data_IF_655604229959
#
_entry.id   IF_655604229959
#
_cell.length_a   1.000
_cell.length_b   1.000
_cell.length_c   1.000
_cell.angle_alpha   90.00
_cell.angle_beta   90.00
_cell.angle_gamma   90.00
#
_symmetry.space_group_name_H-M   'P 1'
#
loop_
_entity.id
_entity.type
_entity.pdbx_description
1 polymer ?
#
# COMPACT_ATOMS: atom_id res chain seq x y z
N UNK A 1 10.18 26.96 -12.59
CA UNK A 1 9.98 26.21 -11.71
C UNK A 1 10.01 25.19 -11.96
N UNK A 2 10.61 23.59 -11.04
CA UNK A 2 10.10 22.65 -11.45
C UNK A 2 9.11 22.04 -10.90
N UNK A 3 8.30 20.61 -10.99
CA UNK A 3 7.44 19.90 -10.93
C UNK A 3 7.23 19.70 -9.49
N UNK A 4 8.68 19.43 -8.97
CA UNK A 4 8.88 18.77 -7.49
C UNK A 4 8.65 20.38 -7.19
N UNK A 5 8.92 21.58 -7.10
CA UNK A 5 9.44 22.23 -5.98
C UNK A 5 7.96 23.12 -6.45
N UNK A 6 7.25 22.61 -7.07
CA UNK A 6 5.42 23.28 -7.07
C UNK A 6 5.12 22.55 -6.17
N UNK A 7 5.04 21.07 -6.38
CA UNK A 7 4.52 20.56 -5.37
C UNK A 7 4.56 20.63 -3.67
N UNK A 8 6.23 20.77 -3.32
CA UNK A 8 6.37 21.03 -2.06
C UNK A 8 5.83 22.02 -1.66
N UNK A 9 4.86 23.50 -2.91
CA UNK A 9 5.12 24.56 -2.49
C UNK A 9 2.84 24.59 -2.38
N UNK A 10 2.71 23.53 -2.87
CA UNK A 10 1.06 23.28 -2.64
C UNK A 10 0.55 23.13 -1.79
N UNK A 11 0.82 22.51 -0.59
CA UNK A 11 0.20 22.77 0.56
C UNK A 11 0.36 24.34 1.03
N UNK A 12 1.35 24.82 1.10
CA UNK A 12 1.66 26.05 1.50
C UNK A 12 0.39 27.14 1.48
N UNK A 13 0.44 26.95 0.05
CA UNK A 13 -0.19 27.98 -1.08
C UNK A 13 -2.01 27.70 -0.11
N UNK A 14 -2.21 26.34 -0.38
CA UNK A 14 -3.43 25.99 0.56
C UNK A 14 -3.87 26.22 1.71
N UNK A 15 -2.79 26.68 2.85
CA UNK A 15 -3.02 27.37 4.03
C UNK A 15 -3.15 28.72 4.23
N UNK A 16 -2.35 29.56 2.44
CA UNK A 16 -2.59 31.04 2.47
C UNK A 16 -0.86 31.28 2.93
N UNK A 17 0.14 30.49 3.32
CA UNK A 17 1.14 31.23 3.72
C UNK A 17 1.96 31.43 3.00
N UNK A 18 2.30 31.38 1.78
CA UNK A 18 2.88 31.88 0.26
C UNK A 18 2.98 33.07 0.27
N UNK A 19 4.59 33.55 -0.04
CA UNK A 19 4.94 34.78 0.08
C UNK A 19 4.91 35.35 -1.56
N UNK A 20 4.31 36.49 -1.69
CA UNK A 20 4.09 37.00 -3.00
C UNK A 20 4.66 36.90 -4.12
N UNK A 21 6.26 36.71 -4.27
CA UNK A 21 7.00 36.60 -4.82
C UNK A 21 6.75 35.26 -5.55
N UNK A 22 7.02 34.10 -4.33
CA UNK A 22 7.16 32.73 -4.46
C UNK A 22 5.34 32.70 -5.29
N UNK A 23 4.66 32.97 -4.79
CA UNK A 23 2.93 32.53 -5.55
C UNK A 23 3.06 32.89 -6.54
N UNK A 24 3.58 34.15 -7.26
CA UNK A 24 3.25 34.56 -8.97
C UNK A 24 4.05 33.34 -9.45
N UNK A 25 5.52 32.56 -8.91
CA UNK A 25 6.42 31.84 -9.67
C UNK A 25 5.44 30.29 -9.78
N UNK A 26 4.83 30.15 -8.70
CA UNK A 26 4.08 29.30 -8.70
C UNK A 26 2.70 29.17 -9.44
N UNK A 27 1.82 29.83 -9.50
CA UNK A 27 0.64 30.49 -10.86
C UNK A 27 1.49 30.40 -11.50
N UNK A 28 2.26 31.05 -12.20
CA UNK A 28 2.75 30.65 -13.65
C UNK A 28 3.16 29.57 -14.09
N UNK A 29 3.66 28.70 -13.36
CA UNK A 29 3.75 27.64 -13.80
C UNK A 29 2.37 26.46 -13.49
N UNK A 30 1.69 26.59 -12.67
CA UNK A 30 0.31 26.28 -12.66
C UNK A 30 -0.91 26.33 -14.32
N UNK A 31 0.06 27.47 -14.58
CA UNK A 31 -0.45 27.95 -15.84
C UNK A 31 0.16 27.32 -16.95
N UNK A 32 1.27 26.61 -16.77
CA UNK A 32 2.08 26.21 -17.60
C UNK A 32 1.59 24.47 -18.00
N UNK A 33 1.33 24.21 -16.41
CA UNK A 33 1.86 22.36 -16.41
C UNK A 33 0.34 21.90 -16.02
N UNK A 34 -0.34 21.25 -16.89
CA UNK A 34 -1.51 20.51 -16.65
C UNK A 34 -1.36 19.41 -14.99
N UNK A 35 -0.45 18.58 -15.39
CA UNK A 35 -0.36 17.94 -13.72
C UNK A 35 -0.35 18.56 -12.74
N UNK A 36 0.45 19.66 -12.57
CA UNK A 36 0.51 19.97 -11.37
C UNK A 36 -0.46 21.03 -10.67
N UNK A 37 -1.33 21.40 -11.93
CA UNK A 37 -2.99 21.56 -11.80
C UNK A 37 -4.03 20.54 -11.36
N UNK A 38 -3.26 19.19 -11.96
CA UNK A 38 -4.79 17.99 -11.17
C UNK A 38 -4.66 17.76 -10.07
N UNK A 39 -2.49 17.63 -9.37
CA UNK A 39 -2.46 17.21 -8.25
C UNK A 39 -3.18 18.37 -7.52
N UNK A 40 -2.73 19.82 -7.73
CA UNK A 40 -3.18 20.89 -6.63
C UNK A 40 -4.93 20.77 -6.60
N UNK A 41 -5.91 20.52 -7.64
CA UNK A 41 -7.26 19.98 -7.03
C UNK A 41 -7.53 19.02 -6.64
N UNK A 42 -6.50 17.77 -6.20
CA UNK A 42 -6.97 16.34 -5.48
C UNK A 42 -6.13 17.07 -3.63
N UNK A 43 -5.53 18.10 -4.17
CA UNK A 43 -4.95 18.88 -2.63
C UNK A 43 -5.94 19.60 -1.76
N UNK A 44 -7.03 20.00 -2.80
CA UNK A 44 -7.80 21.06 -2.62
C UNK A 44 -8.96 20.57 -2.08
N UNK A 45 -9.00 19.17 -2.83
CA UNK A 45 -10.72 18.62 -2.40
C UNK A 45 -10.20 17.62 -0.84
N UNK A 46 -9.03 17.10 -0.87
CA UNK A 46 -9.10 16.50 0.53
C UNK A 46 -8.74 17.65 1.87
N UNK A 47 -8.35 18.64 1.33
CA UNK A 47 -8.42 19.97 2.21
C UNK A 47 -9.47 20.05 2.63
N UNK A 48 -10.50 20.36 1.50
CA UNK A 48 -11.86 20.44 1.66
C UNK A 48 -12.89 19.35 2.38
N UNK A 49 -12.58 18.11 2.65
CA UNK A 49 -13.03 17.10 3.21
C UNK A 49 -12.72 16.76 4.66
N UNK A 50 -11.28 17.36 4.96
CA UNK A 50 -11.08 17.45 6.49
C UNK A 50 -11.66 18.48 6.72
N UNK A 51 -11.68 19.93 5.84
CA UNK A 51 -12.55 21.18 6.74
C UNK A 51 -14.03 21.07 7.31
N UNK A 52 -14.91 19.77 6.37
CA UNK A 52 -15.76 19.30 6.68
C UNK A 52 -16.41 18.26 7.76
N UNK A 53 -15.21 17.57 7.79
CA UNK A 53 -15.50 16.60 9.19
C UNK A 53 -14.98 17.13 10.13
N UNK A 54 -14.30 18.44 10.11
CA UNK A 54 -13.92 19.06 11.40
C UNK A 54 -15.35 19.77 11.79
N UNK A 55 -16.10 20.34 10.78
CA UNK A 55 -17.23 21.18 11.37
C UNK A 55 -18.04 20.16 11.46
N UNK A 56 -18.27 19.37 10.77
CA UNK A 56 -19.27 17.99 11.27
C UNK A 56 -18.57 17.66 12.95
N UNK A 57 -17.64 17.41 13.29
CA UNK A 57 -17.65 17.12 14.62
C UNK A 57 -17.75 18.28 15.82
N UNK A 58 -17.89 19.34 15.90
CA UNK A 58 -17.75 20.52 15.94
C UNK A 58 -16.66 20.97 16.97
N UNK A 59 -15.73 20.39 16.20
CA UNK A 59 -14.54 20.83 16.58
C UNK A 59 -14.02 22.64 17.16
N UNK A 60 -14.24 22.35 18.77
CA UNK A 60 -13.99 23.79 19.13
C UNK A 60 -13.55 24.70 18.63
N UNK A 61 -14.10 26.08 18.37
CA UNK A 61 -13.25 27.11 17.74
C UNK A 61 -12.36 27.12 18.45
N UNK A 62 -10.78 26.95 18.23
CA UNK A 62 -9.56 26.59 18.71
C UNK A 62 -9.40 28.18 18.20
N UNK A 63 -9.59 29.55 18.98
CA UNK A 63 -8.59 30.34 18.87
C UNK A 63 -7.57 30.64 17.70
N UNK A 64 -7.49 31.23 16.97
CA UNK A 64 -6.16 30.75 15.85
C UNK A 64 -4.33 31.02 16.76
N UNK A 65 -4.30 31.58 17.48
CA UNK A 65 -3.49 30.88 18.43
C UNK A 65 -2.40 30.04 18.98
N UNK A 66 -4.13 29.64 19.87
CA UNK A 66 -3.68 28.45 20.25
C UNK A 66 -3.65 27.46 19.35
N UNK A 67 -3.98 27.56 18.13
CA UNK A 67 -3.85 26.53 16.74
C UNK A 67 -2.56 26.52 16.57
N UNK A 68 -2.10 27.68 16.38
CA UNK A 68 -0.61 27.99 15.91
C UNK A 68 0.52 27.33 16.47
N UNK A 69 0.06 27.65 18.40
CA UNK A 69 0.76 27.25 19.41
C UNK A 69 0.91 25.73 19.16
N UNK A 70 -0.18 25.02 18.90
CA UNK A 70 0.06 23.41 19.10
C UNK A 70 0.58 23.08 17.86
N UNK A 71 0.39 23.81 16.55
CA UNK A 71 1.48 23.32 15.33
C UNK A 71 2.58 23.08 15.59
N UNK A 72 3.33 25.10 16.25
CA UNK A 72 4.34 25.03 16.45
C UNK A 72 5.07 23.54 17.16
N UNK A 73 4.52 23.75 18.71
CA UNK A 73 4.63 22.29 19.72
C UNK A 73 5.17 21.11 18.82
N UNK A 74 4.29 20.49 17.79
CA UNK A 74 4.14 19.02 17.22
C UNK A 74 5.15 19.36 16.00
N UNK A 75 5.59 20.48 15.45
CA UNK A 75 6.62 20.59 14.96
C UNK A 75 7.87 20.69 15.23
N UNK A 76 8.14 21.45 16.71
CA UNK A 76 9.19 21.56 17.42
C UNK A 76 9.40 19.69 18.50
N UNK A 77 8.53 19.26 18.58
CA UNK A 77 8.58 17.60 18.62
C UNK A 77 8.93 16.97 17.25
N UNK A 78 8.65 16.97 16.64
CA UNK A 78 9.10 15.89 15.04
C UNK A 78 10.82 16.78 14.30
N UNK A 79 10.68 18.15 15.04
CA UNK A 79 12.07 18.59 14.68
C UNK A 79 13.34 18.28 16.08
N UNK A 80 13.00 17.40 17.29
CA UNK A 80 13.82 16.91 17.94
C UNK A 80 14.38 15.55 17.92
N UNK A 81 15.36 15.34 17.36
CA UNK A 81 15.92 14.02 16.69
C UNK A 81 15.58 13.48 17.85
N UNK A 82 14.60 11.97 17.45
CA UNK A 82 14.43 10.76 18.83
C UNK A 82 15.08 10.63 19.29
N UNK A 83 16.01 11.75 20.60
CA UNK A 83 17.28 11.58 21.36
C UNK A 83 16.93 9.86 21.38
N UNK A 84 18.54 9.26 20.81
CA UNK A 84 18.26 7.81 21.21
C UNK A 84 18.14 7.61 22.63
N UNK A 85 17.32 6.90 23.04
CA UNK A 85 16.90 7.00 24.54
C UNK A 85 18.09 5.92 24.63
N UNK A 86 18.77 6.50 25.08
CA UNK A 86 20.15 5.99 26.09
C UNK A 86 20.01 5.61 26.91
N UNK A 87 19.34 4.32 27.48
CA UNK A 87 19.13 3.24 27.73
C UNK A 87 20.06 3.21 29.10
N UNK A 88 20.31 4.11 29.68
CA UNK A 88 21.39 3.97 30.80
C UNK A 88 21.16 2.99 31.50
N UNK A 89 21.37 1.57 30.75
CA UNK A 89 21.29 0.97 31.39
C UNK A 89 22.49 0.71 32.32
N UNK A 90 22.35 0.70 33.78
CA UNK A 90 23.45 0.06 34.59
C UNK A 90 24.21 -0.82 34.48
N UNK A 91 25.97 -0.87 34.41
CA UNK A 91 26.48 -1.71 33.94
C UNK A 91 26.48 -2.99 33.88
N UNK A 92 25.52 -3.73 35.05
CA UNK A 92 25.26 -4.72 35.67
C UNK A 92 24.24 -5.43 35.15
N UNK A 93 23.48 -4.68 34.43
CA UNK A 93 22.22 -5.06 33.37
C UNK A 93 23.14 -5.78 32.09
N UNK A 94 23.87 -6.03 31.73
CA UNK A 94 24.81 -6.11 30.75
C UNK A 94 25.55 -7.53 30.69
N UNK A 95 25.79 -7.57 32.36
CA UNK A 95 26.06 -9.17 32.76
C UNK A 95 24.86 -10.39 32.52
N UNK A 96 23.53 -9.33 32.76
CA UNK A 96 22.24 -10.54 33.02
C UNK A 96 21.59 -10.98 31.41
N UNK A 97 22.23 -9.60 30.80
CA UNK A 97 21.98 -10.27 29.24
C UNK A 97 23.23 -10.76 28.47
N UNK A 98 24.10 -11.19 28.56
CA UNK A 98 25.15 -11.69 28.43
C UNK A 98 25.05 -13.24 29.06
N UNK A 99 24.56 -13.51 29.99
CA UNK A 99 23.93 -14.73 30.74
C UNK A 99 22.77 -15.19 30.52
N UNK A 100 22.02 -14.17 29.99
CA UNK A 100 20.63 -14.91 29.31
C UNK A 100 20.57 -15.44 27.69
N UNK A 101 21.96 -14.98 27.24
CA UNK A 101 21.85 -15.14 25.73
C UNK A 101 23.10 -16.48 25.75
N UNK A 102 23.65 -16.70 26.34
CA UNK A 102 24.67 -17.98 27.01
C UNK A 102 23.36 -19.42 27.56
N UNK A 103 22.59 -18.55 27.93
CA UNK A 103 21.54 -19.54 28.88
C UNK A 103 20.54 -20.46 27.26
N UNK A 104 20.19 -19.34 26.66
CA UNK A 104 19.27 -19.55 25.17
C UNK A 104 20.33 -20.25 24.20
N UNK A 105 21.40 -19.88 24.19
CA UNK A 105 22.61 -20.63 23.36
C UNK A 105 23.02 -22.36 23.38
N UNK A 106 22.89 -22.44 25.18
CA UNK A 106 22.89 -23.61 25.55
C UNK A 106 21.80 -24.41 25.57
N UNK A 107 20.64 -23.89 25.60
CA UNK A 107 19.41 -24.47 26.07
C UNK A 107 19.03 -25.23 24.74
N UNK A 108 19.16 -24.13 22.80
CA UNK A 108 19.22 -24.49 22.38
C UNK A 108 19.83 -25.65 21.59
N UNK A 109 21.14 -26.17 21.89
CA UNK A 109 22.49 -26.68 21.49
C UNK A 109 22.07 -28.23 21.96
N UNK A 110 21.36 -27.96 23.54
CA UNK A 110 20.63 -28.74 24.14
C UNK A 110 19.54 -29.44 23.85
N UNK A 111 18.24 -28.69 23.27
CA UNK A 111 17.07 -29.16 22.74
C UNK A 111 17.17 -29.23 21.08
N UNK A 112 18.05 -28.89 20.54
CA UNK A 112 18.41 -29.33 18.77
C UNK A 112 19.71 -30.52 18.93
N UNK A 113 19.62 -31.18 19.90
CA UNK A 113 20.41 -32.50 19.77
C UNK A 113 19.09 -33.50 18.62
N UNK A 114 19.62 -34.02 17.85
CA UNK A 114 18.77 -34.49 16.99
C UNK A 114 18.78 -36.04 17.28
N UNK A 115 17.81 -36.20 18.00
CA UNK A 115 17.92 -37.83 17.77
C UNK A 115 17.19 -38.06 16.76
N UNK A 116 18.40 -38.91 16.20
CA UNK A 116 17.27 -39.31 14.19
C UNK A 116 16.47 -39.50 13.99
N UNK A 117 15.92 -37.86 13.57
CA UNK A 117 14.98 -37.62 12.76
C UNK A 117 14.43 -39.00 11.35
N UNK A 118 13.19 -39.47 11.58
CA UNK A 118 13.16 -40.45 11.15
C UNK A 118 13.15 -39.53 9.51
N UNK A 119 14.19 -40.20 8.77
CA UNK A 119 14.05 -40.09 6.75
C UNK A 119 13.07 -39.37 6.44
N UNK A 120 12.72 -38.13 6.33
CA UNK A 120 11.50 -37.87 5.96
C UNK A 120 11.30 -38.29 4.32
N UNK A 121 9.88 -38.53 3.82
CA UNK A 121 9.36 -39.52 2.97
C UNK A 121 9.65 -38.44 2.13
N UNK A 122 10.38 -38.40 0.90
CA UNK A 122 9.99 -37.51 -0.53
C UNK A 122 8.82 -36.64 -0.17
N UNK A 123 8.90 -35.32 0.14
CA UNK A 123 7.99 -34.73 0.28
C UNK A 123 7.80 -34.05 -1.13
N UNK A 124 6.81 -34.37 -1.50
CA UNK A 124 5.84 -34.66 -2.51
C UNK A 124 5.10 -33.02 -2.81
N UNK A 125 6.08 -32.38 -3.51
CA UNK A 125 6.08 -30.83 -3.41
C UNK A 125 4.95 -30.36 -4.32
N UNK A 126 3.64 -30.00 -3.51
CA UNK A 126 2.47 -29.54 -3.26
C UNK A 126 2.69 -28.39 -4.49
N UNK A 127 3.73 -27.56 -4.51
CA UNK A 127 3.97 -26.13 -5.47
C UNK A 127 3.81 -27.03 -6.55
N UNK A 128 3.80 -28.10 -6.87
CA UNK A 128 4.17 -28.11 -8.51
C UNK A 128 2.40 -28.64 -9.11
N UNK A 129 1.57 -28.74 -8.47
CA UNK A 129 0.06 -29.23 -8.44
C UNK A 129 -0.29 -27.53 -8.75
N UNK A 130 0.15 -26.22 -7.86
CA UNK A 130 -0.82 -25.33 -7.50
C UNK A 130 -0.06 -23.82 -8.91
N UNK A 131 1.15 -24.04 -9.30
CA UNK A 131 1.47 -23.43 -9.98
C UNK A 131 1.83 -23.12 -11.95
N UNK A 132 1.39 -24.52 -12.27
CA UNK A 132 1.03 -24.86 -13.71
C UNK A 132 -0.37 -24.79 -13.84
N UNK A 133 -1.07 -24.05 -14.09
CA UNK A 133 -2.20 -24.11 -15.17
C UNK A 133 -1.96 -24.68 -16.54
N UNK A 134 -1.22 -25.68 -16.97
CA UNK A 134 -1.86 -26.07 -18.46
C UNK A 134 -1.31 -25.33 -19.19
N UNK A 135 -0.05 -24.90 -19.13
CA UNK A 135 0.99 -24.23 -20.52
C UNK A 135 1.20 -25.69 -21.40
N UNK A 136 -0.30 -26.55 -21.48
CA UNK A 136 -0.03 -27.56 -22.93
C UNK A 136 -0.01 -27.07 -23.56
N UNK A 137 1.86 -27.46 -24.65
CA UNK A 137 2.29 -27.11 -25.97
C UNK A 137 0.86 -27.45 -26.57
N UNK A 138 0.79 -26.77 -27.62
CA UNK A 138 -0.50 -26.82 -28.77
C UNK A 138 -0.27 -28.04 -29.73
N UNK A 139 -0.46 -28.86 -29.52
CA UNK A 139 -0.64 -30.13 -30.32
C UNK A 139 -0.51 -30.21 -31.05
N UNK A 140 0.39 -30.97 -31.73
CA UNK A 140 1.18 -31.15 -32.96
C UNK A 140 -0.15 -30.99 -34.17
N UNK A 141 -0.27 -30.29 -35.04
CA UNK A 141 -1.00 -30.38 -36.05
C UNK A 141 -1.21 -31.65 -37.22
N UNK A 142 -2.42 -31.96 -36.54
CA UNK A 142 -2.94 -33.58 -37.20
C UNK A 142 -2.18 -33.15 -38.58
N UNK A 143 -1.47 -34.23 -39.58
CA UNK A 143 -1.20 -34.00 -41.20
C UNK A 143 -2.80 -34.97 -41.42
N UNK A 144 -3.88 -33.94 -42.15
CA UNK A 144 -4.35 -33.87 -43.19
C UNK A 144 -5.44 -35.30 -43.09
N UNK A 145 -6.44 -35.22 -42.63
CA UNK A 145 -8.12 -35.60 -43.08
C UNK A 145 -8.82 -34.61 -44.11
N UNK A 146 -8.48 -35.08 -45.11
CA UNK A 146 -9.13 -34.65 -46.54
C UNK A 146 -11.11 -34.81 -45.97
N UNK A 147 -11.18 -33.15 -46.28
CA UNK A 147 -12.52 -33.20 -46.55
C UNK A 147 -13.30 -34.05 -46.85
N UNK A 148 -14.21 -35.20 -46.20
CA UNK A 148 -15.10 -35.69 -46.75
C UNK A 148 -16.38 -34.81 -47.22
N UNK A 149 -16.01 -34.72 -48.52
CA UNK A 149 -17.53 -34.24 -49.54
C UNK A 149 -18.73 -34.71 -49.03
N UNK A 150 -19.63 -33.60 -48.14
CA UNK A 150 -21.02 -33.78 -47.74
C UNK A 150 -21.55 -32.67 -48.75
N UNK A 151 -22.99 -33.24 -48.76
CA UNK A 151 -24.11 -32.89 -50.11
C UNK A 151 -24.60 -31.92 -49.83
N UNK A 152 -24.27 -30.83 -50.74
CA UNK A 152 -24.87 -29.46 -50.82
C UNK A 152 -26.52 -29.48 -50.38
N UNK A 153 -26.95 -29.01 -49.31
CA UNK A 153 -28.20 -28.70 -48.94
C UNK A 153 -28.63 -27.32 -49.74
N UNK A 154 -29.62 -27.33 -50.58
CA UNK A 154 -30.74 -26.58 -51.55
C UNK A 154 -30.68 -24.93 -50.53
N UNK A 155 -30.45 -23.66 -51.15
CA UNK A 155 -30.46 -22.84 -50.52
C UNK A 155 -32.36 -22.47 -49.50
N UNK A 156 -32.35 -22.18 -48.63
CA UNK A 156 -33.20 -21.57 -47.32
C UNK A 156 -32.37 -20.26 -46.95
N UNK A 157 -33.04 -19.59 -47.44
CA UNK A 157 -32.96 -17.78 -46.71
C UNK A 157 -33.98 -17.97 -45.62
N UNK A 158 -33.31 -18.25 -44.37
CA UNK A 158 -33.59 -17.74 -43.05
C UNK A 158 -32.77 -16.56 -42.27
N UNK A 159 -33.74 -15.56 -41.88
CA UNK A 159 -33.04 -14.48 -41.35
C UNK A 159 -32.44 -14.98 -39.97
N UNK A 160 -31.19 -14.84 -39.40
CA UNK A 160 -30.20 -14.76 -38.47
C UNK A 160 -30.82 -13.60 -37.36
N UNK A 161 -31.12 -13.91 -36.58
CA UNK A 161 -31.16 -12.60 -35.33
C UNK A 161 -29.62 -12.60 -35.12
N UNK A 162 -29.52 -11.31 -34.67
CA UNK A 162 -27.99 -10.99 -34.54
C UNK A 162 -27.78 -11.55 -32.81
N UNK A 163 -27.57 -12.67 -32.46
CA UNK A 163 -27.14 -13.39 -31.78
C UNK A 163 -25.97 -12.25 -31.19
N UNK A 164 -26.25 -11.76 -29.88
CA UNK A 164 -24.97 -11.15 -28.93
C UNK A 164 -23.65 -11.73 -28.92
N UNK A 165 -22.51 -10.58 -28.92
CA UNK A 165 -21.16 -10.95 -28.88
C UNK A 165 -20.94 -11.52 -27.21
N UNK A 166 -20.25 -12.69 -26.96
CA UNK A 166 -20.08 -13.43 -25.62
C UNK A 166 -19.44 -11.90 -24.74
N UNK A 167 -19.55 -11.60 -23.92
CA UNK A 167 -19.49 -10.59 -23.19
C UNK A 167 -18.31 -10.70 -22.32
N UNK A 168 -17.10 -9.67 -22.74
CA UNK A 168 -16.14 -10.44 -21.99
C UNK A 168 -15.91 -10.36 -20.34
N UNK A 169 -15.73 -11.61 -19.59
CA UNK A 169 -15.23 -11.65 -18.40
C UNK A 169 -14.52 -10.39 -17.98
N UNK A 170 -15.44 -9.68 -16.75
CA UNK A 170 -14.87 -8.61 -16.27
C UNK A 170 -13.48 -8.41 -15.74
N UNK A 171 -12.12 -7.64 -16.17
CA UNK A 171 -11.11 -7.69 -15.46
C UNK A 171 -11.20 -8.34 -14.03
N UNK A 172 -10.19 -9.06 -13.90
CA UNK A 172 -10.31 -9.59 -11.94
C UNK A 172 -9.18 -8.35 -11.51
N UNK A 173 -9.60 -7.88 -10.92
CA UNK A 173 -9.18 -6.92 -9.94
C UNK A 173 -7.75 -7.52 -8.89
N UNK A 174 -7.03 -7.01 -8.75
CA UNK A 174 -6.43 -8.22 -7.89
C UNK A 174 -6.82 -7.92 -6.24
N UNK A 175 -6.66 -9.07 -5.53
CA UNK A 175 -7.47 -8.97 -4.05
C UNK A 175 -6.71 -7.98 -3.60
N UNK A 176 -7.54 -6.67 -2.79
CA UNK A 176 -7.24 -6.03 -2.04
C UNK A 176 -6.07 -6.63 -0.53
N UNK A 177 -4.82 -5.91 -0.97
CA UNK A 177 -4.11 -6.53 0.54
C UNK A 177 -4.13 -5.86 1.25
N UNK A 178 -4.73 -6.10 2.18
CA UNK A 178 -5.04 -5.40 3.93
C UNK A 178 -3.99 -5.76 4.38
N UNK A 179 -3.32 -4.20 4.64
CA UNK A 179 -1.53 -4.47 6.04
C UNK A 179 -2.11 -3.81 7.05
N UNK A 180 -1.93 -4.27 8.31
CA UNK A 180 -2.52 -4.29 9.42
C UNK A 180 -1.22 -3.80 10.63
N UNK A 181 -1.07 -2.57 10.74
CA UNK A 181 -0.29 -1.86 11.84
C UNK A 181 -0.55 -1.79 13.30
N UNK A 182 -0.39 -2.66 14.52
CA UNK A 182 -0.82 -2.33 15.59
C UNK A 182 0.03 -1.63 16.71
N UNK A 183 -0.08 -0.48 17.50
CA UNK A 183 0.91 -0.14 18.38
C UNK A 183 0.20 -0.44 19.74
N UNK A 184 0.73 -0.40 20.32
CA UNK A 184 0.37 -0.74 22.17
C UNK A 184 1.54 0.22 23.00
N UNK A 185 1.15 1.17 23.80
CA UNK A 185 1.51 1.76 24.70
C UNK A 185 2.08 1.05 25.60
N UNK A 186 3.04 0.65 26.73
CA UNK A 186 3.25 0.25 27.47
C UNK A 186 3.09 0.88 28.95
N UNK A 187 3.00 1.85 28.78
CA UNK A 187 3.08 3.02 30.25
C UNK A 187 1.23 3.32 30.26
N UNK A 188 0.50 2.89 29.64
CA UNK A 188 -1.07 3.53 29.10
C UNK A 188 -1.86 2.15 28.89
N UNK A 189 -1.44 0.79 28.36
CA UNK A 189 -1.96 0.01 27.73
C UNK A 189 -3.10 0.49 26.47
N UNK A 190 -2.96 1.75 26.12
CA UNK A 190 -3.85 2.21 25.12
C UNK A 190 -3.02 1.09 23.98
N UNK A 191 -4.13 0.01 22.90
CA UNK A 191 -4.11 -0.37 21.75
C UNK A 191 -4.59 0.66 20.49
N UNK A 192 -3.81 1.01 19.74
CA UNK A 192 -4.05 1.85 18.74
C UNK A 192 -4.21 0.68 17.33
N UNK A 193 -5.02 0.30 16.67
CA UNK A 193 -4.84 -0.53 15.72
C UNK A 193 -5.11 0.36 14.30
N UNK A 194 -4.53 0.19 13.17
CA UNK A 194 -3.92 0.91 11.67
C UNK A 194 -4.63 0.17 10.61
N UNK A 195 -5.20 0.24 9.89
CA UNK A 195 -5.67 -0.66 8.86
C UNK A 195 -5.61 0.20 7.56
N UNK A 196 -4.15 -0.23 6.97
CA UNK A 196 -3.94 0.31 5.40
C UNK A 196 -4.89 -0.72 4.49
N UNK A 197 -5.71 -0.01 3.76
CA UNK A 197 -6.01 -0.71 2.31
C UNK A 197 -5.59 0.17 1.37
N UNK A 198 -4.68 -0.77 0.63
CA UNK A 198 -3.71 -0.56 -0.56
C UNK A 198 -4.86 -0.41 -1.65
N UNK A 199 -6.19 0.00 -1.62
CA UNK A 199 -6.83 0.00 -2.56
C UNK A 199 -7.45 1.91 -2.16
N UNK A 200 -6.54 2.82 -0.95
CA UNK A 200 -6.64 3.63 -0.93
C UNK A 200 -5.07 4.65 -1.86
N UNK A 201 -5.54 3.99 -3.27
CA UNK A 201 -4.81 4.94 -3.74
C UNK A 201 -5.69 5.93 -4.16
N UNK A 202 -5.64 7.49 -3.86
CA UNK A 202 -6.04 8.30 -4.41
C UNK A 202 -6.06 9.13 -5.61
#
# INVERSE_FOLDING_TARGET
MTCRACRSLAALVAGGDLDGRKRQRWEKHLAACPDCRREFRQVQESLARVRSLARREQTPDWPEAAWRQAVNRAVEQARRPAAPASLRLPGWAWAGAAGLLVALIAAGVFVLKPGRAPRPAPERNLWADIILPEMAPPAPAEPGTAPALLPRPAASSSRRPAAGQPALPPPRHPAPTVTAMTFVSQETGLTVHWIFNDAFIY
#
